data_IF_921845345445
#
_entry.id   IF_921845345445
#
_cell.length_a   1.000
_cell.length_b   1.000
_cell.length_c   1.000
_cell.angle_alpha   90.00
_cell.angle_beta   90.00
_cell.angle_gamma   90.00
#
_symmetry.space_group_name_H-M   'P 1'
#
loop_
_entity.id
_entity.type
_entity.pdbx_description
1 polymer ?
#
# COMPACT_ATOMS: atom_id res chain seq x y z
N UNK A 1 -0.77 -32.53 -66.85
CA UNK A 1 0.25 -33.74 -66.67
C UNK A 1 0.63 -33.00 -65.15
N UNK A 2 0.78 -33.76 -64.38
CA UNK A 2 1.07 -33.80 -62.48
C UNK A 2 1.91 -33.75 -62.49
N UNK A 3 2.98 -33.36 -61.39
CA UNK A 3 4.09 -33.43 -60.48
C UNK A 3 3.98 -32.90 -59.37
N UNK A 4 3.76 -33.57 -58.50
CA UNK A 4 4.07 -33.17 -56.84
C UNK A 4 5.11 -33.45 -56.39
N UNK A 5 6.09 -32.82 -55.83
CA UNK A 5 7.93 -32.82 -54.92
C UNK A 5 7.54 -33.14 -53.94
N UNK A 6 6.88 -34.22 -53.08
CA UNK A 6 6.91 -34.25 -51.39
C UNK A 6 8.40 -33.78 -51.26
N UNK A 7 8.77 -33.11 -50.56
CA UNK A 7 9.67 -32.99 -49.56
C UNK A 7 9.37 -33.64 -48.09
N UNK A 8 10.22 -35.08 -47.86
CA UNK A 8 10.56 -35.72 -47.16
C UNK A 8 10.80 -35.09 -45.56
N UNK A 9 10.62 -34.84 -44.21
CA UNK A 9 11.04 -34.44 -43.61
C UNK A 9 12.87 -35.55 -42.79
N UNK A 10 13.75 -34.67 -43.24
CA UNK A 10 15.34 -35.31 -42.49
C UNK A 10 14.97 -35.19 -41.64
N UNK A 11 15.35 -37.05 -40.95
CA UNK A 11 15.26 -36.97 -39.14
C UNK A 11 16.52 -36.64 -38.86
N UNK A 12 16.64 -35.33 -38.06
CA UNK A 12 17.85 -34.73 -36.90
C UNK A 12 18.62 -36.19 -36.41
N UNK A 13 19.33 -36.95 -35.92
CA UNK A 13 19.47 -37.81 -35.47
C UNK A 13 19.96 -36.64 -33.97
N UNK A 14 19.52 -37.17 -32.70
CA UNK A 14 19.51 -36.74 -31.75
C UNK A 14 20.56 -37.55 -31.03
N UNK A 15 21.71 -36.83 -30.47
CA UNK A 15 22.99 -36.64 -29.72
C UNK A 15 22.46 -37.14 -28.45
N UNK A 16 22.00 -37.84 -27.97
CA UNK A 16 20.91 -38.02 -26.73
C UNK A 16 22.34 -38.64 -25.81
N UNK A 17 23.52 -37.81 -25.32
CA UNK A 17 24.22 -37.91 -24.00
C UNK A 17 25.23 -36.90 -23.72
N UNK A 18 24.57 -35.54 -23.97
CA UNK A 18 25.20 -34.32 -23.41
C UNK A 18 24.08 -33.63 -22.33
N UNK A 19 23.13 -33.69 -22.19
CA UNK A 19 21.80 -33.31 -21.87
C UNK A 19 21.81 -33.43 -19.92
N UNK A 20 22.00 -34.77 -19.35
CA UNK A 20 21.76 -35.05 -18.51
C UNK A 20 22.38 -34.00 -17.29
N UNK A 21 23.50 -34.29 -17.49
CA UNK A 21 24.50 -33.84 -16.79
C UNK A 21 24.83 -32.29 -16.42
N UNK A 22 24.60 -31.55 -17.64
CA UNK A 22 24.34 -30.01 -17.58
C UNK A 22 23.13 -29.50 -16.88
N UNK A 23 22.40 -30.23 -16.71
CA UNK A 23 20.95 -29.53 -16.37
C UNK A 23 21.12 -30.29 -15.14
N UNK A 24 21.44 -30.63 -14.36
CA UNK A 24 21.58 -31.27 -13.02
C UNK A 24 22.80 -30.46 -12.33
N UNK A 25 23.86 -30.03 -13.28
CA UNK A 25 24.66 -28.69 -12.78
C UNK A 25 23.72 -27.47 -12.61
N UNK A 26 23.09 -27.16 -13.59
CA UNK A 26 22.28 -26.11 -13.88
C UNK A 26 21.78 -25.87 -12.82
N UNK A 27 20.74 -26.77 -12.71
CA UNK A 27 19.51 -27.12 -11.18
C UNK A 27 20.31 -26.88 -9.83
N UNK A 28 21.18 -27.33 -10.01
CA UNK A 28 22.67 -27.15 -8.49
C UNK A 28 22.69 -25.78 -8.51
N UNK A 29 23.20 -24.97 -9.43
CA UNK A 29 23.63 -23.46 -9.17
C UNK A 29 22.87 -23.00 -9.01
N UNK A 30 21.35 -22.92 -9.60
CA UNK A 30 20.78 -22.17 -9.69
C UNK A 30 19.74 -21.76 -8.78
N UNK A 31 19.68 -22.65 -7.54
CA UNK A 31 19.34 -23.33 -6.74
C UNK A 31 20.35 -22.66 -5.43
N UNK A 32 21.34 -23.02 -5.66
CA UNK A 32 22.53 -22.18 -4.73
C UNK A 32 22.60 -20.73 -5.16
N UNK A 33 22.43 -19.63 -6.15
CA UNK A 33 21.90 -18.72 -5.99
C UNK A 33 20.70 -18.52 -5.39
N UNK A 34 19.69 -18.97 -5.81
CA UNK A 34 18.45 -18.49 -5.09
C UNK A 34 18.39 -18.47 -3.87
N UNK A 35 18.99 -19.41 -3.20
CA UNK A 35 19.22 -19.02 -1.61
C UNK A 35 19.82 -17.67 -1.35
N UNK A 36 20.96 -17.59 -1.52
CA UNK A 36 21.81 -16.23 -1.26
C UNK A 36 21.26 -15.62 -1.71
N UNK A 37 20.35 -14.91 -2.85
CA UNK A 37 19.35 -14.13 -3.14
C UNK A 37 18.22 -13.94 -2.17
N UNK A 38 18.42 -15.03 -1.94
CA UNK A 38 16.38 -15.12 -0.89
C UNK A 38 16.56 -14.71 0.58
N UNK A 39 17.96 -15.12 0.95
CA UNK A 39 18.28 -14.86 2.21
C UNK A 39 18.75 -13.09 2.12
N UNK A 40 19.78 -12.98 1.04
CA UNK A 40 19.96 -11.33 1.31
C UNK A 40 18.79 -10.30 0.76
N UNK A 41 17.53 -10.80 0.13
CA UNK A 41 16.17 -9.86 0.13
C UNK A 41 15.91 -9.83 1.37
N UNK A 42 15.53 -10.69 2.24
CA UNK A 42 15.06 -11.29 3.19
C UNK A 42 15.33 -10.25 4.33
N UNK A 43 17.28 -9.87 4.55
CA UNK A 43 18.13 -9.35 5.10
C UNK A 43 17.61 -8.39 5.07
N UNK A 44 17.30 -7.63 3.96
CA UNK A 44 16.77 -5.91 3.38
C UNK A 44 15.54 -6.01 3.77
N UNK A 45 14.71 -6.98 3.87
CA UNK A 45 13.39 -7.09 4.70
C UNK A 45 13.23 -6.70 5.89
N UNK A 46 14.16 -7.66 6.94
CA UNK A 46 14.46 -7.19 8.12
C UNK A 46 14.83 -5.86 8.20
N UNK A 47 15.56 -5.38 7.43
CA UNK A 47 16.50 -3.66 7.50
C UNK A 47 15.43 -2.73 7.93
N UNK A 48 14.16 -2.99 6.55
CA UNK A 48 13.50 -2.13 6.04
C UNK A 48 12.54 -1.90 7.49
N UNK A 49 12.39 -3.06 8.03
CA UNK A 49 11.14 -3.64 9.13
C UNK A 49 11.50 -2.82 10.17
N UNK A 50 12.82 -3.33 11.09
CA UNK A 50 13.59 -2.89 11.89
C UNK A 50 13.92 -1.74 12.25
N UNK A 51 14.62 -0.71 11.16
CA UNK A 51 15.10 -0.02 10.94
C UNK A 51 14.70 1.61 11.92
N UNK A 52 13.32 1.74 10.98
CA UNK A 52 12.83 2.80 11.63
C UNK A 52 12.37 3.21 13.05
N UNK A 53 12.82 1.51 13.57
CA UNK A 53 12.17 1.82 14.93
C UNK A 53 12.90 2.11 15.98
N UNK A 54 14.31 1.58 15.52
CA UNK A 54 16.22 1.74 16.35
C UNK A 54 16.83 2.80 15.72
N UNK A 55 16.62 3.01 15.00
CA UNK A 55 17.76 4.49 14.53
C UNK A 55 16.97 5.54 14.31
N UNK A 56 16.99 6.75 15.28
CA UNK A 56 16.19 8.23 15.05
C UNK A 56 16.62 8.91 13.15
N UNK A 57 17.68 8.39 12.64
CA UNK A 57 17.57 9.47 11.53
C UNK A 57 16.52 8.39 10.61
N UNK A 58 16.88 7.68 10.34
CA UNK A 58 16.45 7.00 9.35
C UNK A 58 14.64 7.05 9.61
N UNK A 59 14.52 7.17 11.15
CA UNK A 59 12.79 7.85 11.29
C UNK A 59 12.43 8.99 10.81
N UNK A 60 13.30 9.94 10.71
CA UNK A 60 13.03 11.51 10.61
C UNK A 60 13.79 11.75 8.75
N UNK A 61 14.34 10.39 8.16
CA UNK A 61 14.61 10.70 6.89
C UNK A 61 13.64 9.02 6.04
N UNK A 62 12.77 8.81 6.31
CA UNK A 62 12.34 7.17 5.71
C UNK A 62 12.48 7.41 4.36
N UNK A 63 11.91 8.16 3.79
CA UNK A 63 11.96 8.57 2.24
C UNK A 63 13.02 8.00 1.66
N UNK A 64 14.18 8.60 2.31
CA UNK A 64 15.62 8.02 1.46
C UNK A 64 15.90 6.56 2.17
N UNK A 65 15.82 6.45 2.97
CA UNK A 65 16.09 5.28 3.83
C UNK A 65 15.76 3.68 3.00
N UNK A 66 14.28 4.26 2.80
CA UNK A 66 13.18 2.86 1.65
C UNK A 66 14.00 3.25 0.29
N UNK A 67 14.79 4.24 -0.35
CA UNK A 67 15.18 4.24 -1.44
C UNK A 67 16.12 3.51 -1.32
N UNK A 68 17.25 3.30 -0.39
CA UNK A 68 18.48 3.06 -0.82
C UNK A 68 18.27 1.45 -0.70
N UNK A 69 17.03 1.40 0.29
CA UNK A 69 16.92 -0.44 0.65
C UNK A 69 16.33 -1.08 -0.37
N UNK A 70 15.38 -0.11 -1.65
CA UNK A 70 14.70 -0.48 -2.76
C UNK A 70 16.00 -0.22 -3.75
N UNK A 71 17.06 0.17 -3.84
CA UNK A 71 17.96 0.13 -4.83
C UNK A 71 19.17 -0.87 -4.24
N UNK A 72 18.91 -1.54 -3.18
CA UNK A 72 19.93 -2.56 -2.82
C UNK A 72 18.99 -3.92 -3.39
N UNK A 73 17.64 -3.95 -3.33
CA UNK A 73 16.70 -5.07 -3.04
C UNK A 73 16.97 -4.89 -4.88
N UNK A 74 16.57 -3.84 -5.81
CA UNK A 74 17.22 -4.33 -7.01
C UNK A 74 18.05 -4.64 -7.59
N UNK A 75 18.96 -4.41 -7.01
CA UNK A 75 20.88 -4.68 -7.42
C UNK A 75 21.08 -6.09 -6.72
N UNK A 76 20.41 -6.75 -5.99
CA UNK A 76 20.12 -7.95 -5.59
C UNK A 76 19.29 -9.09 -7.13
N UNK A 77 18.58 -8.46 -6.60
CA UNK A 77 17.53 -8.87 -7.44
C UNK A 77 17.64 -9.13 -9.56
N UNK A 78 18.67 -8.50 -9.60
CA UNK A 78 19.47 -8.42 -10.97
C UNK A 78 19.90 -9.71 -11.62
N UNK A 79 20.33 -10.14 -10.33
CA UNK A 79 21.12 -11.99 -10.36
C UNK A 79 20.16 -12.90 -10.62
N UNK A 80 18.57 -12.49 -11.06
CA UNK A 80 17.30 -13.51 -10.55
C UNK A 80 16.90 -13.83 -12.07
N UNK A 81 16.53 -14.82 -12.42
CA UNK A 81 16.27 -14.72 -14.11
C UNK A 81 14.99 -15.99 -13.40
N UNK A 82 13.95 -15.32 -13.65
CA UNK A 82 12.35 -16.07 -13.52
C UNK A 82 11.54 -15.82 -14.76
N UNK A 83 11.25 -17.04 -15.28
CA UNK A 83 11.09 -17.52 -16.49
C UNK A 83 9.41 -16.66 -16.77
N UNK A 84 9.20 -15.65 -17.72
CA UNK A 84 8.56 -14.86 -17.95
C UNK A 84 7.96 -13.34 -17.07
N UNK A 85 9.14 -13.56 -16.20
CA UNK A 85 9.01 -12.23 -14.77
C UNK A 85 10.43 -11.68 -15.32
N UNK A 86 10.92 -10.18 -15.54
CA UNK A 86 11.48 -9.48 -15.98
C UNK A 86 11.92 -8.86 -14.21
N UNK A 87 13.32 -9.13 -13.58
CA UNK A 87 13.40 -8.55 -12.77
C UNK A 87 15.07 -7.73 -12.17
N UNK A 88 15.38 -7.15 -11.89
CA UNK A 88 16.00 -6.11 -11.12
C UNK A 88 16.23 -4.63 -12.60
N UNK A 89 17.37 -4.70 -12.50
CA UNK A 89 18.28 -3.19 -13.30
C UNK A 89 17.52 -3.50 -14.71
N UNK A 90 16.77 -2.41 -15.56
CA UNK A 90 16.31 -2.35 -16.29
C UNK A 90 15.77 -0.96 -16.71
N UNK A 91 15.58 -0.32 -18.21
CA UNK A 91 15.02 1.13 -18.08
C UNK A 91 14.11 1.09 -17.80
N UNK A 92 13.08 0.05 -18.17
CA UNK A 92 11.43 0.77 -17.71
C UNK A 92 11.03 0.91 -15.97
N UNK A 93 12.27 0.08 -15.67
CA UNK A 93 12.29 0.05 -14.00
C UNK A 93 12.43 1.55 -13.33
N UNK A 94 13.05 2.18 -13.96
CA UNK A 94 13.89 3.85 -13.95
C UNK A 94 12.41 4.88 -14.69
N UNK A 95 12.58 4.62 -15.35
CA UNK A 95 11.72 5.27 -16.22
C UNK A 95 9.89 5.32 -15.68
N UNK A 96 9.75 3.89 -15.03
CA UNK A 96 8.39 3.66 -14.09
C UNK A 96 8.51 4.71 -12.53
N UNK A 97 9.84 4.50 -11.78
CA UNK A 97 9.84 5.22 -10.72
C UNK A 97 10.05 6.49 -10.72
N UNK A 98 10.61 7.33 -11.99
CA UNK A 98 10.75 8.47 -12.28
C UNK A 98 9.21 9.30 -12.45
N UNK A 99 8.21 8.45 -13.41
CA UNK A 99 6.99 8.29 -13.85
C UNK A 99 6.13 8.05 -12.93
N UNK A 100 6.14 7.61 -12.04
CA UNK A 100 4.95 7.14 -10.96
C UNK A 100 4.28 8.23 -9.51
N UNK A 101 5.57 8.72 -9.40
CA UNK A 101 5.42 10.15 -8.62
C UNK A 101 4.33 11.34 -8.57
N UNK A 102 4.30 11.47 -10.49
CA UNK A 102 3.89 12.62 -11.07
C UNK A 102 2.96 11.92 -12.07
N UNK A 103 2.59 10.96 -12.72
CA UNK A 103 1.59 10.32 -13.71
C UNK A 103 1.26 9.00 -13.23
N UNK A 104 -0.28 9.03 -12.76
CA UNK A 104 -0.89 8.10 -12.49
C UNK A 104 -1.69 7.61 -14.09
N UNK A 105 -0.89 6.47 -14.36
CA UNK A 105 -1.29 5.58 -15.86
C UNK A 105 -2.83 5.44 -15.81
N UNK A 106 -3.95 6.15 -15.98
CA UNK A 106 -5.49 6.00 -15.87
C UNK A 106 -6.04 6.29 -16.97
N UNK A 107 -7.13 5.24 -17.33
CA UNK A 107 -7.85 5.25 -18.85
C UNK A 107 -8.31 6.59 -19.38
N UNK A 108 -7.91 8.22 -18.76
CA UNK A 108 -7.84 9.24 -19.09
C UNK A 108 -7.07 10.18 -19.13
N UNK A 109 -5.63 9.74 -19.04
CA UNK A 109 -4.38 10.36 -19.73
C UNK A 109 -4.43 11.92 -18.83
N UNK A 110 -5.07 12.03 -17.92
CA UNK A 110 -5.07 12.94 -17.27
C UNK A 110 -3.61 13.15 -16.59
N UNK A 111 -2.61 14.20 -16.08
CA UNK A 111 -0.91 14.10 -16.32
C UNK A 111 -1.07 14.60 -14.53
N UNK A 112 -1.74 13.72 -14.05
CA UNK A 112 -2.15 14.28 -12.59
C UNK A 112 -1.51 12.92 -11.47
N UNK A 113 -0.52 13.47 -11.06
CA UNK A 113 0.38 11.93 -10.06
C UNK A 113 0.20 12.63 -8.48
N UNK A 114 0.56 12.17 -7.66
CA UNK A 114 0.25 11.86 -5.94
C UNK A 114 0.91 13.46 -6.09
N UNK A 115 2.02 13.56 -6.28
CA UNK A 115 3.17 15.00 -5.96
C UNK A 115 2.29 15.92 -6.42
N UNK A 116 2.00 16.13 -8.07
CA UNK A 116 0.43 17.13 -7.97
C UNK A 116 0.11 17.53 -6.85
N UNK A 117 -1.00 16.37 -6.72
CA UNK A 117 -1.98 16.25 -5.89
C UNK A 117 -1.57 16.75 -4.27
N UNK A 118 -0.65 16.48 -4.13
CA UNK A 118 0.06 16.94 -2.48
C UNK A 118 0.47 18.14 -2.60
N UNK A 119 1.14 18.71 -3.51
CA UNK A 119 1.57 20.39 -3.71
C UNK A 119 0.59 21.47 -3.95
N UNK A 120 -1.15 21.03 -4.68
CA UNK A 120 -1.81 21.70 -5.31
C UNK A 120 -2.52 21.94 -3.86
N UNK A 121 -3.36 20.41 -3.10
CA UNK A 121 -4.12 20.71 -1.99
C UNK A 121 -3.53 21.29 -0.55
N UNK A 122 -1.52 20.91 -0.54
CA UNK A 122 -1.22 21.80 0.80
C UNK A 122 -0.74 23.47 -0.01
N UNK A 123 -0.63 23.71 -1.12
CA UNK A 123 -0.74 25.20 -1.20
C UNK A 123 -2.43 25.97 -0.87
N UNK A 124 -3.51 25.06 -1.33
CA UNK A 124 -5.10 25.40 -1.11
C UNK A 124 -4.82 25.62 0.65
N UNK A 125 -4.58 24.43 0.95
CA UNK A 125 -4.75 24.51 3.07
C UNK A 125 -3.95 25.68 3.27
N UNK A 126 -2.64 25.63 2.80
CA UNK A 126 -1.98 27.11 3.22
C UNK A 126 -2.59 28.01 2.65
N UNK A 127 -3.29 28.64 2.47
CA UNK A 127 -4.10 29.54 1.76
C UNK A 127 -5.58 30.08 2.80
N UNK A 128 -5.85 28.64 3.05
CA UNK A 128 -7.31 28.38 3.21
C UNK A 128 -7.49 28.04 4.84
N UNK A 129 -6.18 27.79 5.46
CA UNK A 129 -6.01 26.43 6.57
C UNK A 129 -7.12 27.71 7.54
N UNK A 130 -7.21 29.00 7.73
CA UNK A 130 -8.01 29.69 8.74
C UNK A 130 -9.45 29.71 8.96
N UNK A 131 -10.33 29.73 7.55
CA UNK A 131 -11.64 29.46 7.33
C UNK A 131 -11.70 27.42 7.57
N UNK A 132 -11.01 27.12 7.02
CA UNK A 132 -11.04 25.89 7.27
C UNK A 132 -11.06 24.96 8.87
N UNK A 133 -10.39 25.42 9.48
CA UNK A 133 -10.06 25.44 11.27
C UNK A 133 -11.46 26.23 11.76
N UNK A 134 -11.37 27.29 11.15
CA UNK A 134 -13.27 28.06 11.55
C UNK A 134 -14.24 26.90 11.42
N UNK A 135 -14.33 26.84 10.49
CA UNK A 135 -15.69 25.76 9.97
C UNK A 135 -15.57 24.27 10.94
N UNK A 136 -14.46 23.90 10.88
CA UNK A 136 -14.42 22.54 11.98
C UNK A 136 -14.38 22.25 13.22
N UNK A 137 -14.01 23.63 14.08
CA UNK A 137 -14.51 23.78 15.40
C UNK A 137 -15.88 23.99 15.49
N UNK A 138 -16.75 25.13 14.61
CA UNK A 138 -17.98 25.28 14.71
C UNK A 138 -18.65 24.02 14.51
N UNK A 139 -18.19 23.00 13.86
CA UNK A 139 -18.74 21.56 14.10
C UNK A 139 -18.66 20.94 15.09
N UNK A 140 -17.41 21.02 15.54
CA UNK A 140 -16.88 20.05 16.94
C UNK A 140 -17.64 20.71 17.89
N UNK A 141 -18.22 22.10 17.85
CA UNK A 141 -18.71 22.68 19.30
C UNK A 141 -20.22 21.97 19.40
N UNK A 142 -20.98 22.19 17.82
CA UNK A 142 -22.04 21.75 17.86
C UNK A 142 -22.22 19.95 18.02
N UNK A 143 -21.57 19.18 17.85
CA UNK A 143 -21.39 17.66 17.69
C UNK A 143 -20.55 17.37 19.07
N UNK A 144 -20.72 16.28 19.52
CA UNK A 144 -19.86 15.73 20.79
C UNK A 144 -18.98 15.00 19.72
N UNK A 145 -17.64 15.01 20.78
CA UNK A 145 -16.80 14.94 19.72
C UNK A 145 -16.27 13.40 19.65
N UNK A 146 -17.32 12.49 20.54
CA UNK A 146 -17.85 11.11 19.88
C UNK A 146 -17.95 11.29 18.66
N UNK A 147 -19.19 11.70 18.16
CA UNK A 147 -19.89 11.33 17.05
C UNK A 147 -18.95 12.60 15.89
N UNK A 148 -18.33 13.55 16.54
CA UNK A 148 -16.89 14.11 15.33
C UNK A 148 -16.29 13.32 14.90
N UNK A 149 -15.86 12.12 15.86
CA UNK A 149 -15.15 10.87 15.01
C UNK A 149 -15.36 9.97 14.47
N UNK A 150 -16.71 9.64 15.25
CA UNK A 150 -17.38 8.68 13.89
C UNK A 150 -17.57 8.90 12.97
N UNK A 151 -18.02 10.50 12.50
CA UNK A 151 -18.36 10.63 11.39
C UNK A 151 -17.37 10.92 10.34
N UNK A 152 -15.74 11.29 10.95
CA UNK A 152 -14.79 12.03 10.17
C UNK A 152 -14.04 10.41 9.62
N UNK A 153 -14.39 9.34 10.13
CA UNK A 153 -13.28 7.97 10.30
C UNK A 153 -14.89 7.38 8.92
N UNK A 154 -15.64 7.52 9.54
CA UNK A 154 -16.96 6.47 8.50
C UNK A 154 -17.08 7.38 6.89
N UNK A 155 -16.89 8.72 7.16
CA UNK A 155 -17.34 9.68 6.18
C UNK A 155 -15.86 9.46 5.06
N UNK A 156 -14.81 9.59 5.72
CA UNK A 156 -13.50 10.01 4.83
C UNK A 156 -13.40 8.28 4.32
N UNK A 157 -13.49 7.38 5.12
CA UNK A 157 -13.52 6.67 4.68
C UNK A 157 -14.29 5.65 3.56
N UNK A 158 -15.75 6.15 3.30
CA UNK A 158 -16.60 5.37 2.20
C UNK A 158 -16.08 6.58 0.86
N UNK A 159 -16.12 7.92 1.16
CA UNK A 159 -15.44 8.69 0.01
C UNK A 159 -14.33 8.70 -0.63
N UNK A 160 -13.51 7.91 0.09
CA UNK A 160 -11.84 7.72 0.13
C UNK A 160 -11.93 7.11 -1.48
N UNK A 161 -12.71 6.15 -1.86
CA UNK A 161 -12.72 5.85 -2.82
C UNK A 161 -13.53 6.44 -4.18
N UNK A 162 -13.54 7.65 -4.00
CA UNK A 162 -14.25 8.72 -4.88
C UNK A 162 -13.11 9.89 -4.68
N UNK A 163 -12.53 10.60 -3.79
CA UNK A 163 -11.80 11.34 -3.78
C UNK A 163 -10.11 11.01 -3.59
N UNK A 164 -10.43 9.97 -4.05
CA UNK A 164 -8.78 9.27 -3.43
C UNK A 164 -8.15 9.46 -2.28
N UNK A 165 -7.31 8.11 -1.66
CA UNK A 165 -7.09 7.79 -0.20
C UNK A 165 -5.94 9.18 -0.40
N UNK A 166 -5.14 9.84 -0.96
CA UNK A 166 -4.57 10.83 -0.66
C UNK A 166 -5.38 11.48 -0.36
N UNK A 167 -6.17 12.23 -1.08
CA UNK A 167 -7.06 13.51 -0.93
C UNK A 167 -7.38 13.34 0.31
N UNK A 168 -8.02 12.17 0.69
CA UNK A 168 -8.67 12.06 2.12
C UNK A 168 -7.96 11.79 3.59
N UNK A 169 -6.53 11.99 3.03
CA UNK A 169 -5.35 11.16 4.35
C UNK A 169 -5.20 13.11 4.58
N UNK A 170 -5.06 13.83 3.80
CA UNK A 170 -4.88 15.53 3.79
C UNK A 170 -5.98 16.12 4.43
N UNK A 171 -6.84 15.77 4.27
CA UNK A 171 -8.66 16.22 4.64
C UNK A 171 -8.85 16.11 6.36
N UNK A 172 -8.01 14.55 6.88
CA UNK A 172 -8.03 14.11 7.97
C UNK A 172 -7.15 14.80 8.75
N UNK A 173 -5.93 14.96 8.15
CA UNK A 173 -4.64 15.80 8.92
C UNK A 173 -5.55 17.25 9.32
N UNK A 174 -5.92 18.04 8.36
CA UNK A 174 -6.59 19.64 8.76
C UNK A 174 -7.76 19.33 9.99
N UNK A 175 -8.50 18.32 9.69
CA UNK A 175 -9.99 17.80 10.51
C UNK A 175 -8.85 17.29 12.19
N UNK A 176 -8.19 16.62 12.09
CA UNK A 176 -7.39 16.35 13.34
C UNK A 176 -6.71 17.47 14.20
N UNK A 177 -6.03 18.39 13.45
CA UNK A 177 -5.55 19.18 13.65
C UNK A 177 -6.11 20.03 14.42
N UNK A 178 -7.43 20.55 13.69
CA UNK A 178 -8.24 21.66 14.60
C UNK A 178 -9.33 20.90 15.52
N UNK A 179 -9.40 19.54 15.92
CA UNK A 179 -9.94 19.25 16.87
C UNK A 179 -9.41 19.55 18.27
N UNK A 180 -9.74 19.72 19.57
CA UNK A 180 -9.47 20.38 20.62
C UNK A 180 -9.02 18.94 21.44
N UNK A 181 -8.36 17.66 21.05
CA UNK A 181 -8.01 16.90 21.86
C UNK A 181 -6.85 16.70 21.90
N UNK A 182 -6.36 15.79 22.97
CA UNK A 182 -4.73 15.56 23.61
C UNK A 182 -3.70 15.08 22.25
N UNK A 183 -2.75 15.17 21.70
CA UNK A 183 -1.98 14.38 21.05
C UNK A 183 -1.83 12.90 21.04
N UNK A 184 -2.19 12.18 22.03
CA UNK A 184 -2.55 10.48 21.85
C UNK A 184 -3.63 10.15 21.68
N UNK A 185 -4.97 11.23 21.73
CA UNK A 185 -6.51 11.29 21.14
C UNK A 185 -6.16 11.07 19.87
N UNK A 186 -5.61 12.52 19.21
CA UNK A 186 -5.05 12.80 17.84
C UNK A 186 -4.29 11.46 16.82
N UNK A 187 -3.37 11.29 17.97
CA UNK A 187 -2.54 9.97 16.96
C UNK A 187 -3.39 8.73 16.84
N UNK A 188 -4.26 8.54 18.60
CA UNK A 188 -5.09 6.88 18.20
C UNK A 188 -6.25 7.08 16.76
N UNK A 189 -6.93 8.11 16.76
CA UNK A 189 -8.07 8.84 15.99
C UNK A 189 -7.08 9.18 14.14
N UNK A 190 -5.82 9.46 14.34
CA UNK A 190 -5.31 9.28 12.93
C UNK A 190 -5.07 7.57 11.91
N UNK A 191 -4.53 7.09 12.92
CA UNK A 191 -4.05 5.49 13.08
C UNK A 191 -5.58 4.91 12.95
N UNK A 192 -6.68 5.37 13.70
CA UNK A 192 -8.25 4.21 13.10
C UNK A 192 -8.57 5.14 11.41
N UNK A 193 -8.54 6.73 11.67
CA UNK A 193 -8.72 6.58 10.31
C UNK A 193 -8.22 6.31 8.77
N UNK A 194 -6.82 6.33 9.04
CA UNK A 194 -6.08 5.79 7.72
C UNK A 194 -6.47 3.76 7.82
N UNK A 195 -6.57 2.92 8.56
CA UNK A 195 -7.61 2.27 8.39
C UNK A 195 -8.68 2.16 7.81
N UNK A 196 -9.71 2.52 7.94
CA UNK A 196 -11.30 3.30 7.29
C UNK A 196 -10.59 3.30 6.04
N UNK A 197 -10.03 4.62 5.63
CA UNK A 197 -9.47 5.41 4.74
C UNK A 197 -8.90 4.24 3.64
N UNK A 198 -7.87 3.57 3.93
CA UNK A 198 -7.23 1.97 3.08
C UNK A 198 -7.94 1.22 2.76
N UNK A 199 -9.52 0.84 3.71
CA UNK A 199 -10.24 0.16 3.05
C UNK A 199 -11.02 0.86 2.09
N UNK A 200 -11.78 1.61 2.10
CA UNK A 200 -12.83 2.33 1.59
C UNK A 200 -12.34 2.95 0.39
N UNK A 201 -10.92 3.46 -0.12
CA UNK A 201 -10.29 3.68 -1.28
C UNK A 201 -10.14 2.29 -1.85
N UNK A 202 -10.34 1.03 -1.64
CA UNK A 202 -10.21 0.04 -2.19
C UNK A 202 -11.29 -0.48 -3.02
N UNK A 203 -12.11 -0.05 -2.75
CA UNK A 203 -13.41 -0.35 -3.62
C UNK A 203 -14.13 0.50 -5.01
N UNK A 204 -12.62 1.41 -5.06
CA UNK A 204 -13.14 2.09 -7.09
C UNK A 204 -11.57 2.12 -7.42
N UNK A 205 -11.15 1.96 -8.53
CA UNK A 205 -10.08 2.33 -9.14
C UNK A 205 -10.03 3.85 -9.30
N UNK A 206 -10.52 4.93 -8.28
CA UNK A 206 -10.28 6.16 -8.50
C UNK A 206 -9.62 6.26 -7.06
N UNK A 207 -9.92 5.74 -6.30
CA UNK A 207 -9.43 5.58 -4.40
C UNK A 207 -8.11 5.48 -4.31
N UNK A 208 -7.50 4.42 -4.88
CA UNK A 208 -6.06 3.97 -4.85
C UNK A 208 -5.42 3.40 -5.61
N UNK A 209 -3.89 3.24 -6.18
CA UNK A 209 -3.42 2.26 -7.19
C UNK A 209 -3.84 0.56 -6.97
N UNK A 210 -4.01 0.44 -5.75
CA UNK A 210 -4.01 -1.32 -5.58
C UNK A 210 -5.38 -1.45 -6.79
N UNK A 211 -6.36 -0.75 -6.58
CA UNK A 211 -7.79 -1.07 -6.86
C UNK A 211 -7.73 -1.12 -8.72
N UNK A 212 -6.96 0.23 -8.99
CA UNK A 212 -6.28 0.26 -10.53
C UNK A 212 -5.63 -0.88 -11.02
N UNK A 213 -4.83 -1.55 -10.35
CA UNK A 213 -3.55 -2.18 -10.38
C UNK A 213 -4.85 -3.91 -10.88
N UNK A 214 -5.98 -4.15 -9.44
CA UNK A 214 -6.25 -5.44 -9.26
C UNK A 214 -7.35 -5.58 -10.64
N UNK A 215 -8.14 -4.19 -11.13
CA UNK A 215 -9.15 -4.74 -11.91
C UNK A 215 -8.76 -5.01 -13.12
N UNK A 216 -7.18 -3.86 -13.59
CA UNK A 216 -6.79 -4.20 -15.23
C UNK A 216 -6.42 -5.69 -15.30
N UNK A 217 -5.55 -5.98 -13.95
CA UNK A 217 -5.22 -7.33 -14.20
C UNK A 217 -6.16 -8.59 -13.84
N UNK A 218 -7.55 -7.92 -13.84
CA UNK A 218 -8.74 -9.30 -13.96
C UNK A 218 -9.93 -8.60 -14.66
N UNK A 219 -9.13 -7.48 -15.97
CA UNK A 219 -9.91 -7.50 -16.86
C UNK A 219 -10.54 -8.61 -17.91
N UNK A 220 -9.70 -9.38 -18.01
CA UNK A 220 -9.85 -10.38 -18.79
C UNK A 220 -10.81 -11.32 -18.54
N UNK A 221 -10.89 -12.66 -19.22
CA UNK A 221 -11.24 -13.84 -18.91
C UNK A 221 -10.34 -14.55 -17.59
N UNK A 222 -11.09 -14.82 -16.64
CA UNK A 222 -12.66 -15.53 -16.54
C UNK A 222 -13.40 -14.13 -15.64
N UNK A 223 -12.68 -13.25 -15.16
CA UNK A 223 -13.42 -12.44 -14.15
C UNK A 223 -14.10 -11.01 -15.22
N UNK A 224 -13.94 -10.58 -15.89
CA UNK A 224 -13.85 -9.47 -16.94
C UNK A 224 -14.24 -8.21 -16.17
N UNK A 225 -13.55 -8.05 -15.13
CA UNK A 225 -13.80 -7.05 -14.05
C UNK A 225 -13.40 -5.63 -15.03
N UNK A 226 -14.48 -4.68 -14.26
CA UNK A 226 -15.42 -3.60 -14.81
C UNK A 226 -14.97 -2.31 -13.63
N UNK A 227 -15.19 -1.30 -13.51
CA UNK A 227 -14.64 -0.44 -13.11
C UNK A 227 -15.94 -0.75 -11.58
N UNK A 228 -16.97 -1.54 -11.40
CA UNK A 228 -17.55 -1.67 -9.90
C UNK A 228 -17.37 -2.93 -9.40
N UNK A 229 -16.21 -4.18 -10.31
CA UNK A 229 -15.96 -4.65 -9.74
C UNK A 229 -15.37 -4.80 -8.00
N UNK A 230 -14.24 -4.31 -7.72
CA UNK A 230 -14.58 -4.89 -6.23
C UNK A 230 -15.39 -4.16 -5.44
N UNK A 231 -16.42 -3.49 -5.73
CA UNK A 231 -17.48 -3.06 -4.77
C UNK A 231 -18.42 -4.15 -4.63
N UNK A 232 -18.64 -5.05 -5.90
CA UNK A 232 -19.02 -6.13 -5.99
C UNK A 232 -18.74 -7.44 -4.74
N UNK A 233 -17.31 -7.09 -4.94
CA UNK A 233 -16.52 -8.21 -4.26
C UNK A 233 -16.21 -8.09 -2.84
N UNK A 234 -16.01 -6.77 -2.46
CA UNK A 234 -15.21 -6.10 -1.44
C UNK A 234 -16.19 -5.63 -0.67
N UNK A 235 -17.33 -5.04 -1.10
CA UNK A 235 -17.94 -3.37 -0.21
C UNK A 235 -19.01 -4.36 1.11
N UNK A 236 -19.28 -5.50 0.87
CA UNK A 236 -19.96 -6.59 2.23
C UNK A 236 -18.65 -6.54 2.90
N UNK A 237 -17.42 -6.48 3.06
CA UNK A 237 -16.68 -6.51 3.83
C UNK A 237 -16.45 -5.55 4.25
N UNK A 238 -15.78 -4.25 3.28
CA UNK A 238 -15.38 -3.21 3.34
C UNK A 238 -16.28 -2.28 4.39
N UNK A 239 -17.64 -2.10 3.55
CA UNK A 239 -18.59 -0.87 4.23
C UNK A 239 -18.96 -1.11 5.90
N UNK A 240 -19.06 -2.89 6.52
CA UNK A 240 -19.11 -2.81 7.56
C UNK A 240 -17.88 -2.08 8.48
N UNK A 241 -16.75 -2.38 8.04
CA UNK A 241 -15.31 -2.21 8.56
C UNK A 241 -15.56 -0.96 8.73
N UNK A 242 -15.66 0.07 7.99
CA UNK A 242 -15.34 1.42 8.02
C UNK A 242 -16.17 1.90 8.92
N UNK A 243 -17.55 1.97 8.97
CA UNK A 243 -18.54 1.42 10.27
C UNK A 243 -18.22 1.38 11.89
N UNK A 244 -17.32 -0.33 11.58
CA UNK A 244 -16.67 -0.99 12.68
C UNK A 244 -15.27 0.53 13.51
N UNK A 245 -14.81 0.40 12.56
CA UNK A 245 -13.36 1.55 12.53
C UNK A 245 -14.32 3.23 13.55
N UNK A 246 -15.38 3.26 12.76
CA UNK A 246 -15.84 4.07 13.15
C UNK A 246 -16.38 4.45 14.73
N UNK A 247 -16.89 3.29 14.99
CA UNK A 247 -17.56 3.18 16.78
C UNK A 247 -15.90 3.11 17.20
N UNK A 248 -15.00 2.45 16.86
CA UNK A 248 -13.87 1.45 17.06
C UNK A 248 -13.39 3.66 17.59
N UNK A 249 -13.08 4.37 17.44
CA UNK A 249 -12.45 5.53 17.21
C UNK A 249 -13.44 6.74 18.23
N UNK A 250 -14.73 6.26 18.56
CA UNK A 250 -15.38 7.21 19.32
C UNK A 250 -15.52 6.14 20.87
N UNK A 251 -14.60 5.57 20.90
CA UNK A 251 -14.09 4.95 22.20
C UNK A 251 -12.53 5.40 22.61
N UNK A 252 -11.63 5.57 21.71
CA UNK A 252 -10.63 6.02 21.66
C UNK A 252 -10.08 7.29 21.82
N UNK A 253 -11.30 7.65 21.77
CA UNK A 253 -11.23 9.49 21.84
C UNK A 253 -10.97 9.78 23.27
N UNK A 254 -10.52 9.63 24.04
CA UNK A 254 -9.85 9.94 25.50
C UNK A 254 -11.16 10.91 26.02
N UNK A 255 -10.24 11.32 26.92
CA UNK A 255 -11.16 12.76 27.82
C UNK A 255 -10.35 14.01 27.21
N UNK A 256 -11.52 14.71 26.77
CA UNK A 256 -11.26 15.76 26.63
C UNK A 256 -10.58 17.00 27.76
N UNK A 257 -9.34 17.29 27.29
CA UNK A 257 -8.54 18.33 28.88
C UNK A 257 -8.83 19.52 27.92
N UNK A 258 -9.50 20.44 28.13
CA UNK A 258 -9.36 21.95 27.41
C UNK A 258 -8.31 22.62 27.52
N UNK A 259 -7.49 22.09 28.92
CA UNK A 259 -6.40 22.82 29.81
C UNK A 259 -4.87 22.15 28.58
N UNK A 260 -5.26 20.91 27.93
CA UNK A 260 -4.09 20.70 27.83
C UNK A 260 -3.45 21.68 26.15
N UNK A 261 -3.06 22.83 27.18
CA UNK A 261 -1.98 23.51 26.27
C UNK A 261 -0.60 22.77 25.60
N UNK A 262 -0.96 21.78 25.78
CA UNK A 262 0.44 20.96 25.43
C UNK A 262 0.30 20.56 23.89
N UNK A 263 -0.36 20.46 23.38
CA UNK A 263 -1.23 21.04 22.01
C UNK A 263 -1.71 22.35 21.89
N UNK A 264 -1.03 23.35 21.97
CA UNK A 264 -1.44 24.51 20.91
C UNK A 264 -1.24 24.02 20.07
N UNK A 265 -2.69 24.05 19.30
CA UNK A 265 -2.90 24.87 17.54
C UNK A 265 -0.93 24.87 17.51
N UNK A 266 -0.29 24.07 16.94
CA UNK A 266 1.23 24.62 16.65
C UNK A 266 0.46 25.78 15.86
N UNK A 267 0.60 27.19 15.91
CA UNK A 267 0.55 28.05 15.00
C UNK A 267 1.09 27.64 13.71
N UNK A 268 -0.01 27.47 12.87
CA UNK A 268 0.19 27.46 11.62
C UNK A 268 1.37 27.97 11.39
N UNK A 269 2.31 27.55 11.19
CA UNK A 269 4.16 27.70 11.20
C UNK A 269 4.50 27.27 9.13
N UNK A 270 3.55 26.59 8.89
CA UNK A 270 3.68 26.05 7.98
C UNK A 270 3.99 27.06 6.54
N UNK A 271 5.52 27.28 5.42
CA UNK A 271 5.69 27.61 4.89
C UNK A 271 5.48 27.15 3.44
N UNK A 272 5.47 28.18 2.63
CA UNK A 272 5.12 27.16 0.77
C UNK A 272 6.71 26.33 0.54
N UNK A 273 7.84 26.71 1.48
CA UNK A 273 8.81 25.82 1.05
C UNK A 273 8.66 24.43 1.73
N UNK A 274 7.72 24.30 3.14
CA UNK A 274 7.91 23.27 3.63
C UNK A 274 6.78 22.33 3.09
N UNK A 275 5.19 23.45 2.01
CA UNK A 275 4.89 22.13 1.37
C UNK A 275 5.56 21.59 0.47
N UNK A 276 6.32 22.71 -0.56
CA UNK A 276 7.10 21.95 -1.11
C UNK A 276 7.98 20.55 -0.83
N UNK A 277 8.45 20.95 -0.04
CA UNK A 277 9.46 19.75 0.73
C UNK A 277 9.19 18.52 0.99
N UNK A 278 7.56 18.42 1.31
CA UNK A 278 6.94 17.37 1.30
C UNK A 278 6.86 16.82 0.11
N UNK A 279 6.34 17.34 -1.08
CA UNK A 279 5.84 17.03 -2.01
C UNK A 279 7.28 16.79 -2.78
N UNK A 280 8.05 16.87 -2.45
CA UNK A 280 9.50 15.94 -2.82
C UNK A 280 9.84 15.18 -2.02
N UNK A 281 9.83 15.00 -0.77
CA UNK A 281 9.51 13.74 -0.05
C UNK A 281 8.46 12.69 -0.27
N UNK A 282 7.38 12.96 -0.66
CA UNK A 282 6.48 11.97 -1.52
C UNK A 282 7.30 11.48 -2.77
N UNK A 283 7.33 12.41 -3.71
CA UNK A 283 7.94 12.11 -4.85
C UNK A 283 9.46 10.83 -4.60
N UNK A 284 10.33 11.23 -3.76
CA UNK A 284 11.32 10.61 -3.19
C UNK A 284 10.55 8.77 -2.96
N UNK A 285 9.67 9.37 -2.03
CA UNK A 285 8.90 7.71 -1.31
C UNK A 285 8.43 7.08 -2.29
N UNK A 286 7.95 7.26 -3.53
CA UNK A 286 6.81 6.29 -4.29
C UNK A 286 8.47 5.80 -4.94
N UNK A 287 8.86 6.50 -5.63
CA UNK A 287 10.28 6.08 -6.11
C UNK A 287 10.60 4.80 -5.61
N UNK A 288 10.99 5.00 -4.04
CA UNK A 288 11.46 4.06 -3.43
C UNK A 288 10.74 2.80 -3.18
N UNK A 289 9.25 2.80 -3.19
CA UNK A 289 8.33 1.95 -3.21
C UNK A 289 7.91 0.95 -4.80
N UNK A 290 8.49 1.38 -5.70
CA UNK A 290 8.68 1.23 -6.81
C UNK A 290 9.71 0.11 -6.90
N UNK A 291 11.19 0.58 -6.34
CA UNK A 291 11.81 -0.18 -7.06
C UNK A 291 12.31 -1.18 -5.64
N UNK A 292 11.66 -1.52 -4.47
CA UNK A 292 11.52 -1.96 -3.05
C UNK A 292 10.29 -3.38 -3.80
N UNK A 293 9.32 -3.19 -4.95
CA UNK A 293 8.57 -3.75 -4.85
C UNK A 293 8.66 -4.83 -6.43
N UNK A 294 9.76 -4.42 -7.26
CA UNK A 294 10.57 -4.73 -8.17
C UNK A 294 11.80 -5.84 -7.62
N UNK A 295 12.14 -5.12 -6.41
CA UNK A 295 13.82 -6.30 -5.80
C UNK A 295 12.98 -6.88 -5.33
N UNK A 296 12.02 -7.15 -4.80
CA UNK A 296 11.22 -7.89 -3.68
C UNK A 296 10.56 -9.18 -4.83
N UNK A 297 10.11 -8.69 -6.24
CA UNK A 297 9.50 -9.79 -7.18
C UNK A 297 9.82 -11.09 -6.71
N UNK A 298 11.21 -11.84 -6.84
CA UNK A 298 11.47 -13.04 -6.94
C UNK A 298 11.25 -13.93 -5.71
N UNK A 299 10.68 -13.24 -4.61
CA UNK A 299 10.12 -13.61 -3.58
C UNK A 299 9.13 -14.23 -3.66
N UNK A 300 7.81 -12.98 -4.07
CA UNK A 300 6.77 -12.94 -4.07
C UNK A 300 6.05 -13.74 -5.29
N UNK A 301 7.02 -13.88 -6.36
CA UNK A 301 6.62 -14.90 -7.26
C UNK A 301 7.14 -16.55 -6.97
N UNK A 302 8.10 -16.47 -6.31
CA UNK A 302 8.30 -18.19 -5.89
C UNK A 302 7.69 -18.67 -5.34
N UNK A 303 7.43 -17.70 -3.91
CA UNK A 303 6.82 -18.32 -2.55
C UNK A 303 5.41 -17.75 -2.47
N UNK A 304 4.63 -16.50 -2.73
CA UNK A 304 3.40 -16.19 -2.28
C UNK A 304 2.25 -16.36 -3.15
N UNK A 305 2.89 -15.92 -4.70
CA UNK A 305 1.79 -16.47 -5.53
C UNK A 305 0.86 -17.59 -5.35
N UNK A 306 2.18 -18.66 -5.23
CA UNK A 306 1.75 -20.27 -4.67
C UNK A 306 1.01 -20.66 -3.91
N UNK A 307 -0.14 -19.52 -3.08
CA UNK A 307 -0.11 -20.07 -2.25
C UNK A 307 -1.61 -20.49 -1.60
N UNK A 308 -2.14 -21.15 -0.73
CA UNK A 308 -3.20 -21.15 -0.60
C UNK A 308 -4.31 -19.94 0.03
N UNK A 309 -4.87 -19.43 0.00
CA UNK A 309 -5.88 -18.38 0.33
C UNK A 309 -5.42 -17.81 1.94
N UNK A 310 -6.02 -18.86 2.72
CA UNK A 310 -5.46 -18.45 3.96
C UNK A 310 -3.74 -18.47 3.95
N UNK A 311 -3.48 -18.95 3.53
CA UNK A 311 -1.58 -18.99 3.96
C UNK A 311 -1.49 -17.33 3.14
N UNK A 312 -1.93 -17.04 1.95
CA UNK A 312 -2.02 -15.99 0.99
C UNK A 312 -2.41 -14.66 1.83
N UNK A 313 -3.87 -14.77 2.78
CA UNK A 313 -3.79 -13.89 3.59
C UNK A 313 -3.06 -13.31 4.83
N UNK A 314 -2.48 -14.17 5.58
CA UNK A 314 -1.53 -14.06 6.71
C UNK A 314 -0.56 -13.18 6.20
N UNK A 315 0.28 -14.27 4.67
CA UNK A 315 1.54 -13.49 4.58
C UNK A 315 1.12 -12.03 3.73
N UNK A 316 0.62 -11.42 3.47
CA UNK A 316 -0.01 -10.15 2.85
C UNK A 316 0.30 -8.87 4.22
N UNK A 317 0.43 -9.78 5.37
CA UNK A 317 0.88 -9.07 6.64
C UNK A 317 2.32 -8.42 6.21
N UNK A 318 3.11 -8.79 5.14
CA UNK A 318 4.31 -7.73 4.77
C UNK A 318 3.89 -6.72 4.39
N UNK A 319 2.17 -6.39 3.37
CA UNK A 319 2.06 -5.00 3.61
C UNK A 319 2.04 -3.93 4.07
N UNK A 320 2.19 -3.98 5.84
CA UNK A 320 2.87 -3.03 6.58
C UNK A 320 3.33 -2.83 6.33
N UNK A 321 4.85 -3.21 5.46
CA UNK A 321 6.29 -2.57 4.82
C UNK A 321 6.32 -2.30 3.55
N UNK A 322 5.81 -2.93 3.00
CA UNK A 322 5.42 -3.39 1.47
C UNK A 322 4.91 -2.30 0.92
N UNK A 323 4.59 -1.63 -0.30
CA UNK A 323 3.25 -0.93 -0.87
C UNK A 323 2.56 -2.42 -1.35
N UNK A 324 1.04 -1.82 -1.16
CA UNK A 324 0.32 -2.87 -1.53
C UNK A 324 -0.04 -2.65 -2.45
N UNK A 325 0.23 -1.66 -3.41
CA UNK A 325 -0.28 -1.71 -5.06
C UNK A 325 1.03 -2.18 -5.38
N UNK A 326 2.14 -2.45 -4.99
CA UNK A 326 3.15 -3.14 -5.47
C UNK A 326 3.15 -4.86 -5.15
N UNK A 327 3.01 -5.35 -3.94
CA UNK A 327 2.36 -6.35 -4.04
C UNK A 327 0.58 -7.36 -4.76
N UNK A 328 -0.08 -6.55 -5.12
CA UNK A 328 -1.35 -6.81 -5.78
C UNK A 328 -0.60 -6.70 -7.48
N UNK A 329 -0.03 -5.48 -7.71
CA UNK A 329 0.94 -5.91 -9.07
C UNK A 329 1.36 -7.84 -9.24
N UNK A 330 2.14 -7.87 -8.16
CA UNK A 330 2.74 -9.49 -8.54
C UNK A 330 1.89 -10.56 -8.49
N UNK A 331 0.76 -10.29 -7.19
CA UNK A 331 0.40 -11.76 -6.46
C UNK A 331 -1.27 -11.38 -7.20
N UNK A 332 -1.92 -10.72 -7.87
CA UNK A 332 -3.04 -10.91 -8.39
C UNK A 332 -2.91 -11.43 -10.06
N UNK A 333 -3.80 -12.42 -9.93
CA UNK A 333 -4.05 -12.87 -11.49
C UNK A 333 -5.27 -13.68 -11.89
N UNK A 334 -5.41 -13.66 -12.98
CA UNK A 334 -6.62 -13.96 -13.76
C UNK A 334 -6.87 -15.76 -13.27
N UNK A 335 -5.36 -16.43 -12.89
CA UNK A 335 -5.50 -17.58 -12.41
C UNK A 335 -5.73 -17.72 -11.03
N UNK A 336 -5.82 -16.89 -10.23
CA UNK A 336 -6.61 -17.33 -8.90
C UNK A 336 -8.12 -17.45 -8.91
N UNK A 337 -8.16 -17.71 -8.22
CA UNK A 337 -9.58 -18.17 -7.52
C UNK A 337 -10.10 -16.99 -6.61
N UNK A 338 -11.42 -16.68 -6.85
CA UNK A 338 -12.24 -15.35 -6.11
C UNK A 338 -11.80 -15.59 -4.41
N UNK A 339 -11.87 -16.37 -3.97
CA UNK A 339 -11.53 -16.58 -2.29
C UNK A 339 -9.78 -16.29 -2.39
N UNK A 340 -9.23 -16.59 -3.22
CA UNK A 340 -7.80 -16.06 -3.40
C UNK A 340 -7.58 -14.28 -3.50
N UNK A 341 -8.01 -14.23 -4.42
CA UNK A 341 -8.03 -12.78 -4.86
C UNK A 341 -8.98 -11.89 -4.04
N UNK A 342 -9.96 -12.28 -2.85
CA UNK A 342 -10.97 -11.56 -1.73
C UNK A 342 -9.71 -11.51 -0.46
N UNK A 343 -8.86 -12.85 -0.82
CA UNK A 343 -8.02 -13.18 0.43
C UNK A 343 -6.88 -12.12 0.54
N UNK A 344 -6.85 -12.35 -0.61
CA UNK A 344 -4.94 -11.02 -1.03
C UNK A 344 -5.15 -9.69 -0.43
N UNK A 345 -6.23 -9.61 -1.69
CA UNK A 345 -6.69 -7.93 -1.40
C UNK A 345 -6.94 -7.24 0.44
N UNK A 346 -8.12 -8.11 0.81
CA UNK A 346 -8.37 -7.81 2.20
C UNK A 346 -7.47 -7.86 2.80
N UNK A 347 -6.29 -9.49 2.75
CA UNK A 347 -4.88 -8.59 3.83
C UNK A 347 -3.94 -7.95 3.48
N UNK A 348 -3.94 -7.47 2.50
CA UNK A 348 -3.14 -5.97 2.08
C UNK A 348 -3.73 -5.10 2.29
N UNK A 349 -4.84 -4.55 2.37
CA UNK A 349 -5.62 -3.52 2.49
C UNK A 349 -5.62 -3.49 4.75
N UNK A 350 -6.20 -4.70 5.60
CA UNK A 350 -5.46 -4.84 6.47
C UNK A 350 -4.39 -4.07 6.82
N UNK A 351 -3.24 -4.86 6.48
CA UNK A 351 -2.06 -5.25 7.00
C UNK A 351 -1.42 -3.60 6.31
N UNK A 352 -1.49 -2.85 4.97
CA UNK A 352 -0.84 -1.67 5.17
C UNK A 352 -1.55 -0.62 5.88
N UNK A 353 -2.66 -1.09 6.50
CA UNK A 353 -2.52 0.41 7.92
C UNK A 353 -1.70 0.15 8.96
N UNK A 354 -1.17 -1.03 9.34
CA UNK A 354 -0.22 -1.21 10.48
C UNK A 354 0.68 -0.56 11.15
N UNK A 355 1.73 -0.75 9.88
CA UNK A 355 2.63 1.03 9.87
C UNK A 355 2.60 1.76 8.61
N UNK A 356 3.27 2.37 9.40
CA UNK A 356 3.61 3.97 8.29
C UNK A 356 3.68 3.74 7.14
N UNK A 357 4.80 2.59 6.52
CA UNK A 357 5.05 2.28 5.24
C UNK A 357 4.34 1.59 4.08
N UNK A 358 3.46 1.09 4.45
CA UNK A 358 2.42 -0.24 4.10
C UNK A 358 1.58 1.09 3.27
N UNK A 359 1.29 2.32 3.72
CA UNK A 359 -0.07 2.40 2.94
C UNK A 359 0.00 3.70 2.25
N UNK A 360 -0.31 4.72 1.36
CA UNK A 360 -0.30 6.01 1.05
C UNK A 360 -0.49 7.26 2.54
N UNK A 361 -2.10 6.90 2.44
CA UNK A 361 -2.58 8.18 3.86
C UNK A 361 -1.76 7.99 4.80
N UNK A 362 -1.35 6.65 5.50
CA UNK A 362 -0.39 6.59 6.82
C UNK A 362 0.88 7.47 6.82
N UNK A 363 1.68 7.52 5.82
CA UNK A 363 2.58 8.52 5.49
C UNK A 363 2.60 9.75 5.64
N UNK A 364 1.04 10.12 4.82
CA UNK A 364 0.88 11.58 4.65
C UNK A 364 0.55 12.18 6.07
N UNK A 365 -0.28 11.23 6.53
CA UNK A 365 -0.84 12.11 7.59
C UNK A 365 0.36 11.71 9.19
N UNK A 366 0.94 10.73 9.38
CA UNK A 366 2.54 10.39 10.14
C UNK A 366 3.17 12.27 9.53
N UNK A 367 3.84 11.81 8.28
CA UNK A 367 4.84 13.07 8.36
C UNK A 367 4.26 14.24 8.63
N UNK A 368 2.44 14.76 8.31
CA UNK A 368 2.05 16.04 8.63
C UNK A 368 2.14 15.81 10.39
N UNK A 369 1.52 15.09 10.63
CA UNK A 369 1.09 15.32 12.21
C UNK A 369 3.14 14.55 12.88
N UNK A 370 3.81 14.73 12.29
CA UNK A 370 4.96 14.44 13.14
C UNK A 370 4.47 12.98 14.03
N UNK A 371 3.73 12.18 13.97
CA UNK A 371 3.85 10.61 14.17
C UNK A 371 5.14 9.98 14.04
N UNK A 372 5.61 9.23 15.06
CA UNK A 372 6.64 8.58 15.08
C UNK A 372 6.55 7.02 14.83
N UNK A 373 6.88 6.39 13.91
CA UNK A 373 6.97 4.65 13.73
C UNK A 373 6.61 4.24 15.32
N UNK A 374 7.12 4.47 16.05
CA UNK A 374 7.01 3.77 17.63
C UNK A 374 5.28 4.02 17.80
N UNK A 375 4.77 5.51 17.67
CA UNK A 375 4.07 5.92 18.35
C UNK A 375 2.49 5.50 17.44
N UNK A 376 2.73 5.22 16.18
CA UNK A 376 1.74 4.86 15.27
C UNK A 376 2.03 3.47 15.46
N UNK A 377 2.83 2.47 15.66
CA UNK A 377 2.73 0.98 15.56
C UNK A 377 2.21 0.57 17.05
N UNK A 378 2.38 1.23 17.98
CA UNK A 378 1.53 0.51 19.50
C UNK A 378 0.31 0.63 19.03
N UNK A 379 -0.64 1.21 17.72
CA UNK A 379 -2.02 1.67 18.01
C UNK A 379 -2.10 0.61 16.28
N UNK A 380 -1.56 1.10 15.24
CA UNK A 380 -1.95 0.28 14.07
C UNK A 380 -1.10 -1.39 14.16
N UNK A 381 -0.63 -1.94 14.97
CA UNK A 381 -0.52 -3.11 14.55
C UNK A 381 -0.97 -4.15 15.90
N UNK A 382 -1.67 -3.50 16.95
CA UNK A 382 -2.67 -4.48 17.77
C UNK A 382 -3.98 -4.29 16.49
N UNK A 383 -4.35 -2.91 16.00
CA UNK A 383 -5.82 -2.63 15.65
C UNK A 383 -5.83 -3.51 14.25
N UNK A 384 -4.50 -3.82 13.63
CA UNK A 384 -4.56 -4.35 12.02
C UNK A 384 -4.38 -5.97 13.06
N UNK A 385 -3.67 -6.22 13.67
CA UNK A 385 -3.67 -7.62 13.88
C UNK A 385 -5.22 -8.24 13.85
N UNK A 386 -6.22 -7.68 15.34
CA UNK A 386 -7.36 -7.67 15.81
C UNK A 386 -8.45 -8.40 14.29
N UNK A 387 -7.98 -7.06 13.91
CA UNK A 387 -8.97 -6.55 12.25
C UNK A 387 -8.13 -7.65 11.23
N UNK A 388 -7.00 -8.16 11.06
CA UNK A 388 -7.14 -9.50 10.45
C UNK A 388 -7.57 -10.82 10.92
N UNK A 389 -7.39 -10.99 12.35
CA UNK A 389 -8.15 -12.31 12.91
C UNK A 389 -9.76 -12.26 12.84
N UNK A 390 -10.40 -10.93 13.08
CA UNK A 390 -11.92 -11.05 12.72
C UNK A 390 -12.17 -11.42 11.25
N UNK A 391 -11.46 -10.62 10.56
CA UNK A 391 -11.80 -10.71 8.50
C UNK A 391 -11.41 -12.48 8.56
N UNK A 392 -10.30 -13.10 9.02
CA UNK A 392 -9.57 -13.90 8.64
C UNK A 392 -11.23 -15.21 8.80
N UNK A 393 -11.78 -14.85 9.80
CA UNK A 393 -13.14 -15.50 10.22
C UNK A 393 -14.28 -15.03 9.01
N UNK A 394 -14.13 -13.36 8.85
CA UNK A 394 -15.33 -13.73 8.25
C UNK A 394 -15.13 -14.23 6.68
N UNK A 395 -13.93 -14.55 6.01
CA UNK A 395 -14.01 -14.75 5.09
C UNK A 395 -14.00 -16.39 4.66
N UNK A 396 -13.24 -16.88 5.61
CA UNK A 396 -12.85 -18.63 5.56
C UNK A 396 -14.04 -19.05 6.26
N UNK A 397 -14.64 -18.98 7.57
CA UNK A 397 -15.11 -19.78 8.71
C UNK A 397 -16.31 -20.32 7.71
N UNK A 398 -17.66 -19.06 7.05
CA UNK A 398 -18.48 -19.57 5.90
C UNK A 398 -18.57 -20.30 5.01
N UNK A 399 -16.98 -20.79 4.19
CA UNK A 399 -16.95 -21.25 3.44
C UNK A 399 -16.50 -23.45 4.20
N UNK A 400 -16.21 -23.66 5.51
CA UNK A 400 -16.26 -24.96 6.26
C UNK A 400 -17.26 -24.83 6.82
N UNK A 401 -18.60 -24.15 6.60
CA UNK A 401 -20.14 -24.61 6.92
C UNK A 401 -21.02 -25.00 5.67
#
# INVERSE_FOLDING_TARGET
MDQKHRIKPKKLRTTKFWNEKNIVIGEKIIMALDIGITIGLFIIFLIVLIGPFKIKIIEQNLEVFLFICGVLALTISHFVTLEGVETGWRWSIIEEALVAPVYISNKYHLPIGIVQVVLVVGLIIYKWHEPIHGAIRTMAEKLSLKVMAFILIAVLGLFSSIISAILAAIILVEMVNALPITRKSKIDLTVISCFSIGLGAALTPLGEPLSTIAISKLSGPPYFATFTYLIDQLAIYIIPGIIAYGIVGMFFLGKVDPKDKSMKAEDYNETVKDVIMRAVKVYVFIMALVFLGDGFKPIIFEYIAKMPAEALYWVNTVSAILDNATLTAAEIGPSMTQIQINAALMGLLIAGGMLIPGNIPNIISAGKLGITSKEWARIGLPLGFVTMVIYFIILFVPSYI
#
